data_IF_473012300731
#
_entry.id   IF_473012300731
#
_cell.length_a   1.000
_cell.length_b   1.000
_cell.length_c   1.000
_cell.angle_alpha   90.00
_cell.angle_beta   90.00
_cell.angle_gamma   90.00
#
_symmetry.space_group_name_H-M   'P 1'
#
loop_
_entity.id
_entity.type
_entity.pdbx_description
1 polymer ?
#
# COMPACT_ATOMS: atom_id res chain seq x y z
N UNK A 1 34.99 4.26 -16.82
CA UNK A 1 34.43 3.62 -18.10
C UNK A 1 33.28 2.15 -17.26
N UNK A 2 32.25 2.07 -17.94
CA UNK A 2 32.02 0.61 -17.25
C UNK A 2 32.11 -0.27 -18.13
N UNK A 3 32.52 -1.00 -18.27
CA UNK A 3 33.35 -2.11 -19.29
C UNK A 3 32.34 -3.29 -19.71
N UNK A 4 31.16 -3.33 -19.12
CA UNK A 4 30.18 -3.99 -19.11
C UNK A 4 28.40 -4.01 -19.98
N UNK A 5 27.72 -4.64 -20.53
CA UNK A 5 26.70 -4.44 -21.34
C UNK A 5 25.75 -4.15 -19.94
N UNK A 6 24.91 -3.17 -19.71
CA UNK A 6 23.62 -3.12 -18.50
C UNK A 6 22.44 -2.08 -19.37
N UNK A 7 21.57 -2.49 -18.55
CA UNK A 7 20.03 -1.92 -19.34
C UNK A 7 20.19 -1.24 -17.82
N UNK A 8 20.00 0.02 -17.97
CA UNK A 8 19.48 1.41 -16.93
C UNK A 8 18.15 1.43 -17.22
N UNK A 9 17.69 1.22 -15.82
CA UNK A 9 16.22 1.71 -15.75
C UNK A 9 15.99 2.07 -14.82
N UNK A 10 15.40 3.36 -15.14
CA UNK A 10 15.48 5.03 -14.08
C UNK A 10 14.09 5.06 -14.33
N UNK A 11 13.14 5.32 -13.08
CA UNK A 11 11.72 5.18 -12.63
C UNK A 11 11.63 6.55 -12.04
N UNK A 12 10.72 7.46 -12.15
CA UNK A 12 10.75 8.39 -11.31
C UNK A 12 9.83 7.85 -10.03
N UNK A 13 9.82 8.20 -9.12
CA UNK A 13 9.52 8.18 -7.60
C UNK A 13 8.07 8.26 -7.88
N UNK A 14 7.26 7.60 -8.08
CA UNK A 14 5.59 7.74 -8.36
C UNK A 14 4.83 8.64 -7.18
N UNK A 15 4.16 9.27 -7.09
CA UNK A 15 3.62 9.20 -5.66
C UNK A 15 3.08 8.18 -5.19
N UNK A 16 2.69 7.93 -4.02
CA UNK A 16 2.53 7.25 -3.05
C UNK A 16 0.56 7.35 -3.92
N UNK A 17 -0.03 6.43 -3.98
CA UNK A 17 -1.48 6.89 -4.39
C UNK A 17 -2.39 6.50 -3.19
N UNK A 18 -2.74 7.75 -3.01
CA UNK A 18 -3.05 7.54 -1.49
C UNK A 18 -4.76 7.13 -1.97
N UNK A 19 -5.50 5.90 -0.46
CA UNK A 19 -6.97 5.74 -0.96
C UNK A 19 -7.30 6.46 0.09
N UNK A 20 -8.89 7.10 -0.56
CA UNK A 20 -9.99 7.70 0.46
C UNK A 20 -11.04 7.40 0.72
N UNK A 21 -11.59 6.24 -0.20
CA UNK A 21 -13.20 6.03 -0.12
C UNK A 21 -13.07 4.50 -0.42
N UNK A 22 -13.69 3.90 0.28
CA UNK A 22 -13.88 2.11 0.17
C UNK A 22 -13.80 1.44 -0.81
N UNK A 23 -14.56 2.34 -2.38
CA UNK A 23 -14.75 1.97 -3.58
C UNK A 23 -13.08 1.24 -3.96
N UNK A 24 -12.48 2.37 -3.39
CA UNK A 24 -11.02 2.69 -3.88
C UNK A 24 -9.88 1.35 -3.30
N UNK A 25 -10.43 1.56 -2.02
CA UNK A 25 -9.77 0.00 -1.37
C UNK A 25 -10.12 -1.09 -1.82
N UNK A 26 -11.96 -1.35 -2.22
CA UNK A 26 -11.46 -2.34 -3.17
C UNK A 26 -11.19 -2.95 -4.37
N UNK A 27 -10.94 -1.98 -5.20
CA UNK A 27 -10.15 -1.81 -6.14
C UNK A 27 -8.85 -2.40 -6.46
N UNK A 28 -8.05 -2.33 -4.93
CA UNK A 28 -6.76 -2.51 -4.83
C UNK A 28 -6.59 -3.94 -3.63
N UNK A 29 -7.76 -4.51 -3.45
CA UNK A 29 -7.44 -6.34 -2.76
C UNK A 29 -6.78 -7.02 -3.81
N UNK A 30 -5.85 -7.40 -2.93
CA UNK A 30 -4.43 -8.37 -3.24
C UNK A 30 -3.27 -7.63 -3.32
N UNK A 31 -3.43 -5.88 -3.18
CA UNK A 31 -2.04 -5.48 -3.21
C UNK A 31 -1.52 -5.05 -1.94
N UNK A 32 -0.32 -4.74 -1.58
CA UNK A 32 0.80 -3.96 -0.72
C UNK A 32 0.12 -3.08 -0.03
N UNK A 33 -0.15 -2.91 0.70
CA UNK A 33 -0.46 -1.14 1.27
C UNK A 33 -0.26 -1.43 2.88
N UNK A 34 0.25 -0.16 3.08
CA UNK A 34 0.45 1.12 4.10
C UNK A 34 -0.61 2.01 4.91
N UNK A 35 -1.08 1.60 6.05
CA UNK A 35 -2.10 2.13 6.23
C UNK A 35 -1.33 2.56 7.67
N UNK A 36 -2.01 4.17 7.86
CA UNK A 36 -1.71 4.89 9.06
C UNK A 36 -3.07 5.59 9.85
N UNK A 37 -3.21 4.84 10.80
CA UNK A 37 -4.46 4.81 11.86
C UNK A 37 -4.33 6.44 12.92
N UNK A 38 -5.45 7.10 12.51
CA UNK A 38 -5.93 8.13 13.28
C UNK A 38 -5.10 7.93 14.71
N UNK A 39 -6.31 7.13 15.52
CA UNK A 39 -5.61 6.68 16.64
C UNK A 39 -5.03 5.15 16.85
N UNK A 40 -4.05 4.73 17.90
CA UNK A 40 -3.55 3.58 17.93
C UNK A 40 -4.64 2.72 17.98
N UNK A 41 -4.34 2.07 17.31
CA UNK A 41 -5.06 0.15 17.95
C UNK A 41 -4.31 -0.71 17.92
N UNK A 42 -3.79 -1.30 19.34
CA UNK A 42 -3.45 -2.22 19.76
C UNK A 42 -2.09 -1.34 20.18
N UNK A 43 -1.67 -0.22 20.79
CA UNK A 43 -0.83 0.27 20.54
C UNK A 43 0.01 0.81 19.40
N UNK A 44 -0.50 0.32 18.47
CA UNK A 44 0.23 0.74 16.81
C UNK A 44 -0.34 1.74 16.17
N UNK A 45 -0.03 1.93 15.67
CA UNK A 45 -0.46 3.21 14.68
C UNK A 45 -0.12 2.65 12.88
N UNK A 46 0.64 2.38 13.09
CA UNK A 46 1.27 2.02 11.08
C UNK A 46 0.95 0.30 10.73
N UNK A 47 0.65 0.02 10.01
CA UNK A 47 0.20 -1.44 9.61
C UNK A 47 0.67 -1.22 8.43
N UNK A 48 1.58 -2.46 8.06
CA UNK A 48 1.56 -2.80 6.38
C UNK A 48 1.88 -3.84 6.54
N UNK A 49 0.81 -4.54 5.28
CA UNK A 49 0.18 -5.35 5.03
C UNK A 49 -0.67 -5.76 3.47
N UNK A 50 -1.37 -7.49 3.22
CA UNK A 50 -1.93 -7.51 2.26
C UNK A 50 -3.27 -6.89 2.56
N UNK A 51 -3.81 -6.21 1.90
CA UNK A 51 -5.10 -6.08 1.56
C UNK A 51 -5.92 -6.69 1.36
N UNK A 52 -6.76 -7.53 1.83
CA UNK A 52 -7.80 -8.64 1.53
C UNK A 52 -9.11 -8.11 0.93
N UNK A 53 -9.37 -6.97 0.99
CA UNK A 53 -10.35 -6.24 0.52
C UNK A 53 -11.32 -5.56 1.60
N UNK A 54 -12.48 -5.09 1.58
CA UNK A 54 -13.45 -4.75 2.19
C UNK A 54 -14.68 -5.21 2.77
N UNK A 55 -14.94 -5.26 4.00
CA UNK A 55 -16.16 -6.22 4.12
C UNK A 55 -17.35 -5.17 5.10
N UNK A 56 -18.37 -4.77 4.01
CA UNK A 56 -19.15 -3.63 4.92
C UNK A 56 -18.60 -1.97 4.46
N UNK A 57 -18.06 -1.80 5.64
CA UNK A 57 -17.56 -0.48 6.04
C UNK A 57 -16.04 -0.29 6.52
N UNK A 58 -15.71 -2.04 6.79
CA UNK A 58 -14.47 -2.37 7.20
C UNK A 58 -13.21 -2.63 5.83
N UNK A 59 -12.37 -1.98 5.94
CA UNK A 59 -11.03 -2.47 5.69
C UNK A 59 -10.38 -3.15 6.16
N UNK A 60 -10.13 -4.61 5.32
CA UNK A 60 -9.66 -5.87 5.87
C UNK A 60 -8.28 -6.19 5.65
N UNK A 61 -6.89 -5.89 6.27
CA UNK A 61 -5.81 -6.29 6.49
C UNK A 61 -5.05 -7.49 6.31
N UNK A 62 -4.09 -8.45 6.18
CA UNK A 62 -3.49 -9.06 6.95
C UNK A 62 -2.05 -8.52 7.28
N UNK A 63 -1.81 -8.36 8.39
CA UNK A 63 -0.05 -8.16 8.75
C UNK A 63 0.55 -9.07 9.29
#
# INVERSE_FOLDING_TARGET
PISVEYTLEVSSPGMERPLFTIEQFAKFAGEQVKIKLRSPFEGRRNFQGLLRGVEEQDVVVQV
#
